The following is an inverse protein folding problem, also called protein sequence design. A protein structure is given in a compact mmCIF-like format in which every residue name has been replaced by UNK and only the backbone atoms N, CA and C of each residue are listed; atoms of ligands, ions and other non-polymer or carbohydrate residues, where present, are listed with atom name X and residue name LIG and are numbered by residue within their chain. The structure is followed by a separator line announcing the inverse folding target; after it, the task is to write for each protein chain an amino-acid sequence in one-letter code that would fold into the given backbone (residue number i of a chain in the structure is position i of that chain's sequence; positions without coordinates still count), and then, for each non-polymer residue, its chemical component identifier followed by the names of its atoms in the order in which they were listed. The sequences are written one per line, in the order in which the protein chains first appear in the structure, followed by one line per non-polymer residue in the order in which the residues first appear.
data_IF_369864631454
#
_entry.id   IF_369864631454
#
_cell.length_a   1.000
_cell.length_b   1.000
_cell.length_c   1.000
_cell.angle_alpha   90.00
_cell.angle_beta   90.00
_cell.angle_gamma   90.00
#
_symmetry.space_group_name_H-M   'P 1'
#
loop_
_entity.id
_entity.type
_entity.pdbx_description
1 polymer ?
#
# COMPACT_ATOMS: atom_id res chain seq x y z
N UNK A 1 8.87 9.88 -5.13
CA UNK A 1 8.32 8.80 -4.89
C UNK A 1 7.96 7.76 -5.56
N UNK A 2 7.86 6.42 -6.05
CA UNK A 2 7.66 5.81 -7.21
C UNK A 2 6.35 4.53 -6.40
N UNK A 3 4.98 4.50 -7.05
CA UNK A 3 4.40 3.77 -7.17
C UNK A 3 4.50 2.74 -8.55
N UNK A 4 4.60 1.12 -7.79
CA UNK A 4 4.73 -0.18 -9.20
C UNK A 4 3.72 -1.10 -8.60
N UNK A 5 3.53 -1.81 -9.88
CA UNK A 5 2.59 -2.86 -9.68
C UNK A 5 3.25 -4.17 -10.00
N UNK A 6 3.58 -5.41 -9.21
CA UNK A 6 4.38 -6.36 -8.95
C UNK A 6 2.83 -7.65 -8.93
N UNK A 7 2.62 -8.07 -10.36
CA UNK A 7 1.68 -9.34 -9.90
C UNK A 7 2.33 -10.74 -9.32
N UNK A 8 1.09 -11.26 -8.54
CA UNK A 8 1.84 -12.38 -8.07
C UNK A 8 1.96 -13.16 -8.96
N UNK A 9 1.32 -13.83 -10.01
CA UNK A 9 1.79 -14.53 -11.41
C UNK A 9 2.57 -13.68 -12.62
N UNK A 10 3.56 -14.23 -12.57
CA UNK A 10 4.25 -13.77 -14.08
C UNK A 10 5.28 -12.69 -13.76
N UNK A 11 6.30 -12.82 -14.58
CA UNK A 11 7.51 -12.34 -14.09
C UNK A 11 8.04 -10.77 -14.94
N UNK A 12 6.91 -9.68 -14.70
CA UNK A 12 6.79 -8.37 -14.92
C UNK A 12 6.91 -7.34 -14.05
N UNK A 13 7.02 -6.41 -13.70
CA UNK A 13 6.60 -5.21 -13.58
C UNK A 13 6.37 -3.98 -14.13
N UNK A 14 5.42 -3.15 -13.73
CA UNK A 14 4.95 -1.73 -14.08
C UNK A 14 4.82 -0.64 -13.47
N UNK A 15 5.47 0.90 -13.63
CA UNK A 15 5.30 1.89 -12.72
C UNK A 15 4.13 2.38 -13.06
N UNK A 16 3.12 2.50 -12.46
CA UNK A 16 1.75 2.98 -12.00
C UNK A 16 2.30 4.70 -11.93
N UNK A 17 3.19 5.36 -11.10
CA UNK A 17 3.18 7.00 -10.84
C UNK A 17 4.49 7.10 -9.93
N UNK A 18 5.11 8.18 -10.73
CA UNK A 18 6.06 8.86 -10.24
C UNK A 18 5.45 10.36 -9.55
N UNK A 19 6.06 10.59 -8.31
CA UNK A 19 5.81 11.71 -7.47
C UNK A 19 6.60 12.41 -7.27
N UNK A 20 7.38 13.45 -8.25
CA UNK A 20 8.50 14.08 -7.21
C UNK A 20 8.45 15.24 -6.62
N UNK A 21 8.88 15.19 -5.22
CA UNK A 21 8.52 16.10 -4.35
C UNK A 21 10.16 16.81 -3.75
N UNK A 22 10.19 17.18 -2.91
CA UNK A 22 11.44 18.29 -2.73
C UNK A 22 12.00 17.10 -1.36
N UNK A 23 10.31 16.99 -0.46
CA UNK A 23 10.50 16.05 0.60
C UNK A 23 9.63 14.72 0.52
N UNK A 24 10.07 13.73 1.71
CA UNK A 24 9.18 12.97 1.82
C UNK A 24 7.37 13.73 1.79
N UNK A 25 6.56 12.60 0.89
CA UNK A 25 4.93 12.80 0.94
C UNK A 25 4.62 12.21 2.38
N UNK A 26 3.97 13.25 2.57
CA UNK A 26 2.98 13.55 3.83
C UNK A 26 1.80 12.54 3.92
N UNK A 27 1.71 11.53 5.09
CA UNK A 27 1.11 10.66 5.07
C UNK A 27 -0.44 10.75 4.35
N UNK A 28 -1.31 11.90 4.88
CA UNK A 28 -2.48 12.12 4.22
C UNK A 28 -2.43 12.52 2.33
N UNK A 29 -1.26 12.97 1.99
CA UNK A 29 -1.96 12.90 0.81
C UNK A 29 -1.14 11.42 0.07
N UNK A 30 -0.14 10.30 0.54
CA UNK A 30 -0.11 9.44 0.77
C UNK A 30 -0.93 8.77 0.44
N UNK A 31 -1.90 8.58 1.42
CA UNK A 31 -2.64 8.09 1.54
C UNK A 31 -3.77 7.70 0.35
N UNK A 32 -4.28 9.03 0.00
CA UNK A 32 -4.82 9.54 -1.47
C UNK A 32 -4.14 9.11 -2.63
N UNK A 33 -2.58 8.90 -2.88
CA UNK A 33 -2.43 8.39 -3.88
C UNK A 33 -2.49 7.08 -4.02
N UNK A 34 -2.09 6.36 -2.79
CA UNK A 34 -2.20 4.96 -2.82
C UNK A 34 -3.93 4.47 -3.34
N UNK A 35 -4.99 4.96 -2.54
CA UNK A 35 -6.04 4.92 -3.22
C UNK A 35 -6.47 4.74 -4.41
N UNK A 36 -6.34 6.18 -5.26
CA UNK A 36 -6.38 6.58 -5.77
C UNK A 36 -5.63 5.43 -7.18
N UNK A 37 -4.27 5.17 -7.03
CA UNK A 37 -3.34 4.06 -7.34
C UNK A 37 -4.18 2.67 -7.48
N UNK A 38 -4.74 2.08 -6.84
CA UNK A 38 -5.73 1.15 -6.57
C UNK A 38 -6.83 1.19 -7.27
N UNK A 39 -7.90 2.13 -6.96
CA UNK A 39 -8.87 2.40 -7.99
C UNK A 39 -8.65 2.32 -9.47
N UNK A 40 -7.87 3.07 -9.93
CA UNK A 40 -7.53 3.26 -11.17
C UNK A 40 -6.54 1.95 -11.61
N UNK A 41 -5.89 0.90 -11.34
CA UNK A 41 -5.01 -0.27 -11.61
C UNK A 41 -6.80 -1.29 -11.39
N UNK A 42 -7.09 -1.72 -10.46
CA UNK A 42 -8.13 -1.98 -10.34
C UNK A 42 -9.07 -2.12 -11.86
N UNK A 43 -9.51 -0.62 -12.67
CA UNK A 43 -10.21 -0.15 -13.40
C UNK A 43 -9.31 -0.61 -14.97
N UNK A 44 -8.08 -0.80 -14.99
CA UNK A 44 -7.71 -1.37 -15.83
C UNK A 44 -6.83 -2.61 -15.60
N UNK A 45 -7.68 -3.61 -14.73
CA UNK A 45 -8.11 -4.69 -14.63
C UNK A 45 -6.31 -5.45 -13.98
N UNK A 46 -5.90 -4.58 -13.63
CA UNK A 46 -4.91 -4.82 -12.59
C UNK A 46 -5.15 -5.23 -11.38
N UNK A 47 -5.44 -6.37 -10.58
CA UNK A 47 -6.62 -6.58 -9.45
C UNK A 47 -5.09 -6.82 -8.45
N UNK A 48 -5.29 -5.80 -7.45
CA UNK A 48 -4.54 -5.13 -6.16
C UNK A 48 -5.27 -5.82 -4.90
N UNK A 49 -4.56 -7.23 -3.98
CA UNK A 49 -4.99 -7.70 -3.34
C UNK A 49 -4.16 -6.77 -1.86
N UNK A 50 -2.96 -6.61 -2.30
CA UNK A 50 -1.81 -6.20 -1.22
C UNK A 50 -1.08 -5.03 -1.70
N UNK A 51 -0.97 -4.04 -0.48
CA UNK A 51 -0.23 -2.50 -0.67
C UNK A 51 1.08 -2.92 0.24
N UNK A 52 1.97 -2.58 -0.33
CA UNK A 52 3.61 -3.29 0.17
C UNK A 52 4.42 -1.81 0.58
N UNK A 53 4.89 -1.87 1.68
CA UNK A 53 6.04 -0.53 1.44
C UNK A 53 6.86 -0.94 3.16
N UNK A 54 7.89 0.29 3.03
CA UNK A 54 9.10 0.08 4.23
C UNK A 54 8.35 0.30 5.45
N UNK A 55 8.98 -0.02 6.71
CA UNK A 55 8.46 0.30 8.03
C UNK A 55 8.23 2.05 8.66
N UNK A 56 8.73 2.68 6.92
CA UNK A 56 9.02 4.32 7.53
C UNK A 56 8.24 4.67 8.50
N UNK A 57 8.27 6.00 9.41
CA UNK A 57 7.34 6.55 9.96
C UNK A 57 6.20 7.04 9.51
N UNK A 58 6.28 7.52 8.60
CA UNK A 58 5.02 8.10 7.66
C UNK A 58 4.66 6.93 6.51
N UNK A 59 5.04 5.92 6.45
CA UNK A 59 3.89 4.56 5.87
C UNK A 59 3.01 4.11 6.93
N UNK A 60 3.88 3.67 8.21
CA UNK A 60 2.89 3.38 9.57
C UNK A 60 1.72 4.75 9.11
N UNK A 61 1.89 5.78 9.33
CA UNK A 61 1.03 6.70 9.63
C UNK A 61 -0.03 7.13 8.27
N UNK A 62 0.47 6.42 7.05
CA UNK A 62 -0.53 6.13 6.17
C UNK A 62 -1.30 5.34 6.79
N UNK A 63 -0.76 3.94 6.82
CA UNK A 63 -1.68 2.95 7.48
C UNK A 63 -2.64 2.95 8.39
N UNK A 64 -2.49 3.83 9.33
CA UNK A 64 -3.38 4.71 10.45
C UNK A 64 -4.53 4.84 9.74
N UNK A 65 -4.81 5.74 8.98
CA UNK A 65 -5.38 6.48 7.86
C UNK A 65 -6.33 5.00 7.39
N UNK A 66 -6.01 4.31 6.47
CA UNK A 66 -6.47 3.03 6.66
C UNK A 66 -7.54 1.97 7.60
N UNK A 67 -6.83 2.34 8.99
CA UNK A 67 -7.18 2.12 10.16
C UNK A 67 -6.53 0.80 10.73
N UNK A 68 -4.91 0.27 9.78
CA UNK A 68 -4.01 -0.65 10.08
C UNK A 68 -3.52 -0.57 11.11
N UNK A 69 -3.54 -1.14 11.99
CA UNK A 69 -2.85 -1.02 13.22
C UNK A 69 -2.12 -2.49 14.23
N UNK A 70 -1.47 -2.26 14.93
CA UNK A 70 -1.24 -3.86 15.43
C UNK A 70 -0.55 -3.39 16.60
N UNK A 71 -0.90 -4.35 17.82
CA UNK A 71 -0.66 -4.05 18.86
C UNK A 71 -0.22 -5.70 19.23
N UNK A 72 0.16 -6.32 20.63
CA UNK A 72 0.24 -7.39 20.92
C UNK A 72 -1.07 -8.20 20.85
N UNK A 73 -2.00 -7.35 21.29
CA UNK A 73 -3.29 -8.11 21.64
C UNK A 73 -4.66 -7.62 21.00
N UNK A 74 -4.30 -6.66 19.22
CA UNK A 74 -5.01 -6.64 18.49
C UNK A 74 -4.26 -6.43 17.37
N UNK A 75 -4.44 -7.32 15.68
CA UNK A 75 -4.08 -6.93 14.76
C UNK A 75 -4.87 -6.73 13.78
N UNK A 76 -4.99 -5.71 13.15
CA UNK A 76 -6.07 -5.51 11.79
C UNK A 76 -5.06 -4.88 10.88
N UNK A 77 -4.40 -5.99 9.43
CA UNK A 77 -3.54 -6.11 8.57
C UNK A 77 -4.54 -5.59 7.51
N UNK A 78 -5.78 -5.57 7.16
CA UNK A 78 -6.79 -5.36 6.32
C UNK A 78 -7.77 -4.27 6.52
N UNK A 79 -8.60 -3.69 4.81
CA UNK A 79 -9.59 -2.99 4.93
C UNK A 79 -10.47 -3.11 3.80
N UNK A 80 -12.06 -2.66 4.04
CA UNK A 80 -12.54 -3.09 2.74
C UNK A 80 -12.33 -2.91 1.25
N UNK A 81 -12.21 -2.95 1.09
CA UNK A 81 -10.77 -3.16 -0.70
C UNK A 81 -12.03 -2.00 -1.55
N UNK A 82 -11.55 -1.18 -2.14
CA UNK A 82 -11.96 0.13 -2.37
C UNK A 82 -13.04 0.08 -3.55
N UNK A 83 -12.62 -0.83 -4.31
CA UNK A 83 -13.28 -0.95 -6.07
C UNK A 83 -14.96 -2.54 -5.60
N UNK A 84 -14.04 -3.63 -4.72
CA UNK A 84 -14.99 -4.63 -4.50
C UNK A 84 -15.45 -4.76 -3.35
N UNK A 85 -16.11 -4.49 -2.53
CA UNK A 85 -16.73 -4.68 -1.17
C UNK A 85 -16.60 -5.80 -0.43
N UNK A 86 -16.86 -7.10 -1.52
CA UNK A 86 -16.07 -8.29 -1.21
C UNK A 86 -15.41 -8.72 -1.23
N UNK A 87 -13.86 -8.05 -1.35
CA UNK A 87 -12.41 -8.44 -0.89
C UNK A 87 -11.85 -7.66 -0.17
N UNK A 88 -10.69 -7.96 0.50
CA UNK A 88 -10.32 -7.25 1.63
C UNK A 88 -9.06 -6.60 0.62
N UNK A 89 -8.30 -5.18 0.82
CA UNK A 89 -7.05 -4.68 0.43
C UNK A 89 -6.05 -5.19 1.66
N UNK A 90 -5.34 -5.72 1.41
CA UNK A 90 -4.07 -6.26 2.69
C UNK A 90 -2.70 -5.10 2.96
N UNK A 91 -2.35 -4.66 4.07
CA UNK A 91 -1.09 -4.16 4.07
C UNK A 91 -0.15 -4.95 4.82
N UNK A 92 0.85 -5.07 3.94
CA UNK A 92 2.08 -5.79 4.03
C UNK A 92 3.49 -4.92 4.25
N UNK A 93 4.12 -5.15 5.34
CA UNK A 93 5.61 -4.70 5.81
C UNK A 93 6.85 -5.72 4.70
N UNK A 94 7.26 -5.04 4.35
CA UNK A 94 8.27 -5.27 3.42
C UNK A 94 9.50 -6.01 5.06
N UNK A 95 9.82 -7.53 4.55
CA UNK A 95 9.55 -8.37 5.76
C UNK A 95 11.20 -8.25 5.45
N UNK A 96 12.34 -8.60 4.55
CA UNK A 96 14.02 -8.26 4.80
C UNK A 96 13.80 -7.61 5.73
N UNK A 97 13.68 -6.18 5.67
CA UNK A 97 14.26 -4.91 6.84
C UNK A 97 13.37 -4.87 8.15
N UNK A 98 12.38 -6.08 8.23
CA UNK A 98 12.06 -6.92 9.59
C UNK A 98 13.23 -7.34 10.05
N UNK A 99 13.69 -8.72 9.48
CA UNK A 99 14.86 -9.26 9.94
C UNK A 99 16.29 -8.81 10.00
N UNK A 100 16.70 -7.30 10.05
CA UNK A 100 17.58 -7.00 9.48
C UNK A 100 17.63 -5.73 10.97
N UNK A 101 16.84 -5.47 11.95
CA UNK A 101 16.60 -4.67 13.21
C UNK A 101 15.94 -5.59 13.98
#
# INVERSE_FOLDING_TARGET
MIVLFQPFTGKWTQILGVFASKDNVKAPTLAKIILETTVLAEKAGLFVDCITCDGASWNRSMWRLFGIQGSPSHVRSSTKHPVDPKRQLYFLSDFPHLLKN
#
